data_IF_118731176375
#
_entry.id   IF_118731176375
#
_cell.length_a   1.000
_cell.length_b   1.000
_cell.length_c   1.000
_cell.angle_alpha   90.00
_cell.angle_beta   90.00
_cell.angle_gamma   90.00
#
_symmetry.space_group_name_H-M   'P 1'
#
loop_
_entity.id
_entity.type
_entity.pdbx_description
1 polymer ?
#
# COMPACT_ATOMS: atom_id res chain seq x y z
N UNK A 1 6.09 -37.89 -5.80
CA UNK A 1 6.38 -37.06 -5.27
C UNK A 1 5.32 -35.31 -4.75
N UNK A 2 5.89 -35.25 -3.45
CA UNK A 2 5.11 -33.95 -3.08
C UNK A 2 5.69 -32.98 -4.12
N UNK A 3 4.56 -32.08 -4.84
CA UNK A 3 4.93 -30.97 -5.19
C UNK A 3 4.62 -29.56 -3.91
N UNK A 4 5.82 -30.02 -3.27
CA UNK A 4 6.17 -28.33 -2.79
C UNK A 4 5.25 -27.10 -2.82
N UNK A 5 4.09 -27.26 -2.16
CA UNK A 5 2.86 -26.42 -2.25
C UNK A 5 3.32 -24.56 -2.17
N UNK A 6 3.95 -24.41 -2.99
CA UNK A 6 4.53 -22.99 -3.00
C UNK A 6 3.84 -22.20 -2.17
N UNK A 7 3.70 -21.09 -1.25
CA UNK A 7 3.76 -20.13 -0.41
C UNK A 7 2.82 -19.06 -0.74
N UNK A 8 2.28 -18.70 -0.74
CA UNK A 8 1.54 -16.82 -1.13
C UNK A 8 1.91 -16.17 -0.54
N UNK A 9 2.64 -14.86 -1.23
CA UNK A 9 3.18 -14.03 -0.42
C UNK A 9 3.20 -12.90 -1.10
N UNK A 10 3.44 -11.46 -0.50
CA UNK A 10 3.26 -10.26 -1.38
C UNK A 10 4.13 -9.58 -1.87
N UNK A 11 3.72 -9.28 -3.77
CA UNK A 11 4.92 -8.49 -4.20
C UNK A 11 4.03 -7.08 -4.54
N UNK A 12 5.42 -6.22 -4.61
CA UNK A 12 5.35 -4.91 -4.96
C UNK A 12 4.96 -4.67 -6.28
N UNK A 13 4.22 -4.48 -7.26
CA UNK A 13 4.66 -4.55 -8.96
C UNK A 13 4.12 -3.06 -9.32
N UNK A 14 4.35 -2.66 -10.40
CA UNK A 14 3.82 -1.76 -11.06
C UNK A 14 3.02 -2.11 -12.50
N UNK A 15 1.42 -1.42 -12.15
CA UNK A 15 1.09 -1.56 -13.58
C UNK A 15 1.22 -0.43 -14.56
N UNK A 16 1.83 -0.71 -15.01
CA UNK A 16 2.28 0.47 -15.99
C UNK A 16 1.32 1.01 -16.86
N UNK A 17 1.22 2.39 -17.21
CA UNK A 17 0.45 3.36 -18.06
C UNK A 17 -1.05 3.26 -17.20
N UNK A 18 -0.84 3.35 -16.28
CA UNK A 18 -2.22 3.54 -14.79
C UNK A 18 -3.18 2.70 -15.37
N UNK A 19 -2.53 1.00 -15.26
CA UNK A 19 -3.53 0.42 -15.56
C UNK A 19 -3.74 -0.54 -14.51
N UNK A 20 -3.84 0.21 -13.18
CA UNK A 20 -4.18 -0.46 -11.67
C UNK A 20 -5.25 -1.33 -11.56
N UNK A 21 -6.28 -0.40 -12.35
CA UNK A 21 -7.75 -1.10 -12.74
C UNK A 21 -7.83 -2.15 -13.15
N UNK A 22 -7.56 -2.49 -14.80
CA UNK A 22 -6.94 -3.61 -15.54
C UNK A 22 -6.23 -4.39 -14.76
N UNK A 23 -5.39 -4.23 -13.96
CA UNK A 23 -5.06 -5.51 -13.06
C UNK A 23 -5.77 -6.30 -12.35
N UNK A 24 -6.23 -4.75 -11.56
CA UNK A 24 -7.39 -5.52 -10.61
C UNK A 24 -8.29 -6.03 -11.31
N UNK A 25 -8.90 -6.10 -12.06
CA UNK A 25 -9.70 -7.06 -13.15
C UNK A 25 -9.25 -8.55 -13.57
N UNK A 26 -8.14 -8.23 -13.71
CA UNK A 26 -7.41 -9.45 -14.21
C UNK A 26 -6.85 -10.32 -12.97
N UNK A 27 -6.53 -9.60 -11.69
CA UNK A 27 -6.49 -10.95 -11.18
C UNK A 27 -7.62 -11.47 -10.18
N UNK A 28 -8.66 -10.45 -10.10
CA UNK A 28 -9.85 -11.06 -9.27
C UNK A 28 -10.24 -12.12 -10.40
N UNK A 29 -10.27 -12.31 -12.03
CA UNK A 29 -10.56 -13.06 -13.08
C UNK A 29 -9.92 -14.55 -12.70
N UNK A 30 -8.45 -14.30 -12.18
CA UNK A 30 -7.54 -15.25 -11.65
C UNK A 30 -7.55 -15.80 -10.32
N UNK A 31 -8.35 -15.00 -9.96
CA UNK A 31 -8.85 -15.77 -8.52
C UNK A 31 -7.24 -15.56 -7.85
N UNK A 32 -6.66 -14.14 -7.75
CA UNK A 32 -5.54 -13.74 -7.30
C UNK A 32 -5.81 -12.32 -6.30
N UNK A 33 -5.45 -12.26 -4.90
CA UNK A 33 -5.82 -11.23 -4.12
C UNK A 33 -4.29 -10.09 -4.73
N UNK A 34 -5.08 -9.14 -4.47
CA UNK A 34 -4.60 -7.54 -4.69
C UNK A 34 -4.55 -6.57 -3.92
N UNK A 35 -3.78 -5.39 -3.56
CA UNK A 35 -4.41 -4.68 -3.13
C UNK A 35 -3.72 -2.86 -3.71
N UNK A 36 -4.59 -1.99 -3.73
CA UNK A 36 -4.26 -0.95 -5.09
C UNK A 36 -4.32 0.19 -3.70
N UNK A 37 -3.75 0.98 -3.28
CA UNK A 37 -3.47 1.79 -2.21
C UNK A 37 -4.75 3.43 -3.05
N UNK A 38 -5.83 2.95 -2.72
CA UNK A 38 -6.93 3.69 -3.04
C UNK A 38 -7.55 5.12 -2.30
N UNK A 39 -7.65 6.32 -2.96
CA UNK A 39 -8.29 7.52 -2.07
C UNK A 39 -9.72 8.25 -2.61
N UNK A 40 -10.62 8.39 -2.28
CA UNK A 40 -12.02 9.40 -2.52
C UNK A 40 -11.59 10.68 -3.06
N UNK A 41 -11.95 10.94 -4.67
CA UNK A 41 -11.87 12.60 -5.31
C UNK A 41 -13.25 12.74 -5.26
N UNK A 42 -13.25 13.70 -5.55
CA UNK A 42 -14.73 14.72 -5.99
C UNK A 42 -14.35 15.41 -7.71
N UNK A 43 -15.20 14.13 -8.15
CA UNK A 43 -15.16 14.28 -10.41
C UNK A 43 -16.26 15.48 -10.12
N UNK A 44 -16.29 16.01 -11.36
CA UNK A 44 -17.77 16.10 -12.24
C UNK A 44 -18.23 15.54 -12.84
N UNK A 45 -19.33 14.68 -13.03
CA UNK A 45 -19.97 14.22 -14.14
C UNK A 45 -20.70 14.50 -14.34
N UNK A 46 -21.24 14.75 -15.96
CA UNK A 46 -22.87 15.54 -16.55
C UNK A 46 -23.42 16.60 -15.35
N UNK A 47 -22.33 17.42 -15.13
CA UNK A 47 -22.33 18.99 -14.29
C UNK A 47 -22.54 18.87 -12.84
N UNK A 48 -22.63 17.46 -12.32
CA UNK A 48 -22.94 16.97 -10.69
C UNK A 48 -21.13 16.40 -9.98
N UNK A 49 -21.29 16.63 -8.88
CA UNK A 49 -20.20 16.34 -8.47
C UNK A 49 -20.46 14.85 -7.67
N UNK A 50 -19.67 14.08 -8.02
CA UNK A 50 -19.56 12.85 -7.40
C UNK A 50 -18.32 12.53 -7.25
N UNK A 51 -18.66 11.40 -6.18
CA UNK A 51 -17.29 11.02 -5.20
C UNK A 51 -16.59 9.55 -5.94
N UNK A 52 -15.20 9.62 -6.21
CA UNK A 52 -14.46 8.39 -6.76
C UNK A 52 -13.86 7.88 -6.42
N UNK A 53 -13.62 6.51 -6.36
CA UNK A 53 -12.73 6.07 -5.60
C UNK A 53 -11.11 5.74 -7.10
N UNK A 54 -10.04 6.40 -6.72
CA UNK A 54 -8.92 6.59 -7.71
C UNK A 54 -7.61 6.16 -6.95
N UNK A 55 -6.94 5.08 -7.48
CA UNK A 55 -5.07 5.10 -7.36
C UNK A 55 -4.88 6.30 -6.72
N UNK A 56 -4.11 6.12 -5.29
CA UNK A 56 -3.27 7.52 -5.22
C UNK A 56 -1.93 7.70 -5.80
N UNK A 57 -1.56 6.55 -5.81
CA UNK A 57 -0.12 6.31 -6.02
C UNK A 57 -0.01 6.02 -7.64
N UNK A 58 0.79 6.43 -8.61
CA UNK A 58 0.35 5.76 -10.00
C UNK A 58 0.99 4.50 -10.55
N UNK A 59 0.69 3.71 -11.13
CA UNK A 59 1.28 2.24 -11.31
C UNK A 59 1.67 1.16 -9.78
N UNK A 60 1.20 2.00 -9.17
CA UNK A 60 1.47 0.63 -7.71
C UNK A 60 0.22 -0.46 -7.61
N UNK A 61 0.71 -1.55 -7.77
CA UNK A 61 0.47 -2.52 -7.03
C UNK A 61 0.69 -3.86 -6.34
N UNK A 62 0.18 -4.05 -5.06
CA UNK A 62 0.26 -5.13 -4.56
C UNK A 62 0.01 -6.38 -4.78
N UNK A 63 0.32 -7.89 -4.95
CA UNK A 63 -0.01 -9.02 -5.44
C UNK A 63 -0.08 -10.24 -4.36
N UNK A 64 -0.65 -10.93 -4.12
CA UNK A 64 -0.66 -11.75 -3.21
C UNK A 64 -1.10 -13.02 -4.12
N UNK A 65 0.26 -13.94 -4.24
CA UNK A 65 0.10 -15.04 -4.81
C UNK A 65 1.33 -15.59 -4.44
N UNK A 66 0.98 -16.87 -4.89
CA UNK A 66 2.56 -17.94 -5.65
C UNK A 66 3.60 -17.48 -6.82
N UNK A 67 4.55 -17.71 -6.37
CA UNK A 67 5.41 -16.68 -7.24
C UNK A 67 5.19 -17.80 -8.36
N UNK A 68 5.07 -18.58 -8.74
CA UNK A 68 4.72 -19.16 -9.91
C UNK A 68 3.35 -18.67 -10.81
N UNK A 69 2.18 -18.31 -10.08
CA UNK A 69 0.99 -17.59 -10.66
C UNK A 69 1.31 -16.06 -10.84
N UNK A 70 2.16 -16.00 -10.30
CA UNK A 70 2.28 -13.96 -10.41
C UNK A 70 3.19 -14.20 -11.53
N UNK A 71 4.29 -15.02 -12.24
CA UNK A 71 4.70 -15.17 -13.32
C UNK A 71 3.90 -15.92 -14.66
N UNK A 72 3.08 -16.42 -13.98
CA UNK A 72 2.15 -16.62 -15.17
C UNK A 72 1.26 -15.51 -15.70
N UNK A 73 0.90 -15.16 -14.78
CA UNK A 73 -0.36 -13.73 -14.73
C UNK A 73 0.46 -12.87 -15.26
N UNK A 74 2.12 -12.09 -15.54
CA UNK A 74 2.75 -11.27 -16.07
C UNK A 74 2.98 -12.08 -17.60
N UNK A 75 2.80 -13.07 -17.75
CA UNK A 75 3.29 -13.95 -19.31
C UNK A 75 1.93 -13.40 -20.26
N UNK A 76 0.60 -13.18 -19.09
CA UNK A 76 -0.21 -12.87 -19.92
C UNK A 76 -0.87 -11.21 -20.67
N UNK A 77 -0.07 -10.23 -19.94
CA UNK A 77 -0.05 -8.83 -19.67
C UNK A 77 0.67 -7.96 -20.35
N UNK A 78 1.57 -7.24 -20.83
CA UNK A 78 2.94 -7.06 -20.96
C UNK A 78 3.20 -5.50 -19.75
N UNK A 79 1.66 -4.75 -19.15
CA UNK A 79 1.68 -4.11 -18.43
C UNK A 79 2.41 -3.84 -17.04
N UNK A 80 2.52 -5.29 -15.85
CA UNK A 80 2.85 -5.81 -15.28
C UNK A 80 4.22 -6.32 -14.96
N UNK A 81 5.04 -5.61 -14.19
CA UNK A 81 6.18 -5.36 -14.13
C UNK A 81 6.86 -5.52 -12.39
N UNK A 82 7.90 -6.60 -12.10
CA UNK A 82 8.30 -6.47 -10.59
C UNK A 82 8.88 -4.83 -10.07
N UNK A 83 8.71 -4.57 -9.15
CA UNK A 83 9.33 -3.35 -8.24
C UNK A 83 10.49 -4.27 -7.40
N UNK A 84 11.57 -3.92 -8.22
CA UNK A 84 12.95 -4.67 -7.57
C UNK A 84 13.86 -3.64 -6.70
N UNK A 85 14.46 -4.10 -5.54
CA UNK A 85 15.41 -3.20 -4.81
C UNK A 85 16.41 -2.98 -5.67
N UNK A 86 16.86 -1.39 -4.80
CA UNK A 86 17.76 -0.74 -5.93
C UNK A 86 19.11 -1.22 -5.59
N UNK A 87 19.39 -1.68 -4.23
CA UNK A 87 20.71 -2.18 -4.11
C UNK A 87 20.61 -3.91 -3.85
N UNK A 88 19.81 -4.42 -3.89
CA UNK A 88 20.12 -6.00 -4.25
C UNK A 88 19.55 -6.57 -5.43
N UNK A 89 18.70 -5.39 -6.39
CA UNK A 89 18.23 -6.11 -7.44
C UNK A 89 17.57 -6.86 -7.46
N UNK A 90 16.84 -7.70 -6.54
CA UNK A 90 15.96 -8.43 -6.24
C UNK A 90 14.28 -8.17 -5.78
N UNK A 91 13.61 -8.58 -6.28
CA UNK A 91 12.00 -8.13 -6.40
C UNK A 91 11.64 -7.85 -4.70
N UNK A 92 11.11 -7.16 -4.81
CA UNK A 92 10.45 -6.50 -3.41
C UNK A 92 9.65 -7.19 -2.94
N UNK A 93 9.62 -8.42 -2.11
CA UNK A 93 8.65 -9.13 -1.57
C UNK A 93 8.43 -8.32 0.49
N UNK A 94 6.68 -8.25 0.45
CA UNK A 94 6.60 -7.85 1.71
C UNK A 94 5.97 -8.53 2.86
N UNK A 95 6.51 -8.39 4.37
CA UNK A 95 5.90 -9.59 5.09
C UNK A 95 4.71 -9.92 5.38
N UNK A 96 3.63 -10.62 5.47
CA UNK A 96 2.57 -10.88 5.77
C UNK A 96 1.84 -9.83 6.72
N UNK A 97 2.22 -9.60 7.69
CA UNK A 97 2.53 -8.76 8.64
C UNK A 97 2.22 -7.24 8.82
N UNK A 98 3.49 -6.95 8.22
CA UNK A 98 3.99 -5.69 7.39
C UNK A 98 2.86 -4.96 6.56
N UNK A 99 2.10 -5.77 5.68
CA UNK A 99 1.07 -5.20 4.85
C UNK A 99 -0.25 -4.92 4.99
N UNK A 100 -0.59 -6.01 6.31
CA UNK A 100 -1.65 -6.46 6.65
C UNK A 100 -2.28 -4.87 7.54
N UNK A 101 -0.79 -4.54 8.35
CA UNK A 101 -0.83 -3.20 8.92
C UNK A 101 -0.77 -2.15 8.33
N UNK A 102 -0.54 -1.90 6.37
CA UNK A 102 -0.72 -1.46 5.86
C UNK A 102 -1.91 -1.11 4.88
N UNK A 103 -2.53 -2.26 4.71
CA UNK A 103 -4.33 -2.10 4.37
C UNK A 103 -4.88 -1.86 5.53
N UNK A 104 -4.63 -2.31 6.48
CA UNK A 104 -5.32 -1.79 7.73
C UNK A 104 -5.89 -0.15 7.96
N UNK A 105 -5.16 0.69 7.30
CA UNK A 105 -5.21 1.98 7.55
C UNK A 105 -5.18 2.69 5.73
N UNK A 106 -4.39 2.15 4.71
CA UNK A 106 -4.65 2.55 3.61
C UNK A 106 -6.05 1.66 3.04
N UNK A 107 -6.71 0.80 3.49
CA UNK A 107 -8.03 -0.07 2.99
C UNK A 107 -9.01 0.44 3.37
N UNK A 108 -8.89 1.73 4.08
CA UNK A 108 -10.17 2.69 4.70
C UNK A 108 -10.51 3.51 3.47
N UNK A 109 -9.25 4.00 2.84
CA UNK A 109 -9.01 4.94 1.64
C UNK A 109 -9.75 5.89 1.98
N UNK A 110 -9.30 6.50 3.16
CA UNK A 110 -9.98 8.11 3.93
C UNK A 110 -8.71 9.10 3.21
N UNK A 111 -9.70 9.93 3.02
CA UNK A 111 -9.06 11.51 2.29
C UNK A 111 -8.05 12.32 3.01
N UNK A 112 -8.11 11.91 4.22
CA UNK A 112 -7.15 12.27 5.75
C UNK A 112 -6.02 11.54 5.56
N UNK A 113 -5.95 11.02 4.85
CA UNK A 113 -4.22 9.87 5.06
C UNK A 113 -3.69 10.87 4.13
N UNK A 114 -2.08 10.58 4.37
CA UNK A 114 -1.29 11.21 3.47
C UNK A 114 0.10 10.16 2.92
N UNK A 115 0.57 10.29 1.91
CA UNK A 115 0.88 9.48 1.38
C UNK A 115 2.78 9.97 1.14
N UNK A 116 3.74 9.10 1.43
CA UNK A 116 4.85 9.55 0.87
C UNK A 116 5.69 8.61 0.23
N UNK A 117 6.51 8.77 -0.92
CA UNK A 117 7.49 8.26 -1.51
C UNK A 117 8.76 8.01 -0.39
N UNK A 118 9.50 6.63 -0.67
CA UNK A 118 10.24 6.32 0.43
C UNK A 118 11.64 7.28 0.69
N UNK A 119 11.90 8.28 -0.30
CA UNK A 119 13.00 8.89 0.09
C UNK A 119 12.12 10.73 0.64
N UNK A 120 10.62 10.56 0.26
CA UNK A 120 10.14 12.01 1.19
C UNK A 120 10.07 11.82 2.82
N UNK A 121 10.76 11.01 3.20
CA UNK A 121 10.40 10.90 4.62
C UNK A 121 11.66 10.41 5.47
N UNK A 122 12.66 10.42 6.65
CA UNK A 122 13.19 10.01 7.16
C UNK A 122 12.28 9.61 8.63
N UNK A 123 12.54 7.83 8.35
CA UNK A 123 11.53 7.84 9.54
C UNK A 123 12.84 7.55 10.81
N UNK A 124 13.66 7.55 10.94
CA UNK A 124 14.98 7.65 11.74
C UNK A 124 14.38 8.53 12.59
N UNK A 125 14.22 9.74 12.35
CA UNK A 125 13.70 10.53 12.81
C UNK A 125 12.52 10.44 14.14
N UNK A 126 11.86 9.33 13.98
CA UNK A 126 10.76 9.49 14.23
C UNK A 126 10.96 8.68 15.42
N UNK A 127 9.93 8.16 15.78
CA UNK A 127 9.33 7.18 17.67
C UNK A 127 8.85 6.30 16.90
N UNK A 128 8.75 5.01 17.51
CA UNK A 128 8.29 3.56 17.46
C UNK A 128 7.18 3.93 18.30
N UNK A 129 5.91 3.42 18.07
CA UNK A 129 4.88 3.31 19.30
C UNK A 129 3.71 3.09 18.59
N UNK A 130 2.84 2.64 19.55
CA UNK A 130 1.47 1.76 19.34
C UNK A 130 0.42 2.49 19.63
N UNK A 131 -0.54 2.47 19.51
CA UNK A 131 -2.13 2.79 19.17
C UNK A 131 -3.00 2.18 20.31
N UNK A 132 -2.91 2.51 21.56
CA UNK A 132 -3.75 1.93 22.13
C UNK A 132 -5.30 2.16 22.44
N UNK A 133 -5.69 3.18 21.50
CA UNK A 133 -7.57 2.83 21.06
C UNK A 133 -7.49 3.57 20.60
N UNK A 134 -9.41 3.60 19.76
CA UNK A 134 -9.54 4.39 18.77
C UNK A 134 -9.45 3.17 17.64
N UNK A 135 -9.96 3.50 16.23
CA UNK A 135 -10.72 2.67 15.35
C UNK A 135 -9.02 1.61 14.90
N UNK A 136 -7.55 2.42 15.30
CA UNK A 136 -6.36 1.46 14.68
C UNK A 136 -5.70 1.43 16.62
N UNK A 137 -6.39 0.62 17.16
CA UNK A 137 -5.93 0.07 18.13
C UNK A 137 -5.39 -0.72 18.20
N UNK A 138 -4.18 -1.15 18.69
CA UNK A 138 -3.03 -1.93 18.04
C UNK A 138 -1.95 -2.48 17.30
N UNK A 139 -2.26 -0.80 16.18
CA UNK A 139 -1.79 -1.03 15.18
C UNK A 139 -0.21 -0.91 15.95
N UNK A 140 0.96 -0.15 15.33
CA UNK A 140 1.88 0.14 15.19
C UNK A 140 2.66 1.01 14.35
N UNK A 141 3.64 1.94 14.95
CA UNK A 141 4.35 2.79 13.36
C UNK A 141 5.19 4.06 14.14
N UNK A 142 5.85 4.71 13.07
CA UNK A 142 7.06 5.60 13.57
C UNK A 142 5.77 6.95 13.97
N UNK A 143 5.73 7.76 14.88
CA UNK A 143 5.43 8.69 15.39
C UNK A 143 6.70 10.46 14.95
N UNK A 144 6.10 10.82 14.04
CA UNK A 144 7.05 11.90 13.08
C UNK A 144 6.66 12.99 12.72
N UNK A 145 7.23 14.56 12.49
CA UNK A 145 6.27 15.22 11.66
C UNK A 145 6.71 14.98 9.95
N UNK A 146 5.54 15.47 9.30
CA UNK A 146 5.20 14.95 7.94
C UNK A 146 4.93 16.43 6.97
N UNK A 147 5.35 16.12 6.10
CA UNK A 147 5.31 17.42 5.06
C UNK A 147 3.56 17.75 4.68
N UNK A 148 2.94 18.36 5.34
CA UNK A 148 1.33 18.99 4.62
C UNK A 148 0.48 18.29 5.94
N UNK A 149 1.41 18.21 7.40
CA UNK A 149 0.78 18.20 8.51
C UNK A 149 1.01 19.13 9.72
N UNK A 150 0.16 19.38 10.28
CA UNK A 150 0.44 20.70 11.42
C UNK A 150 0.67 19.94 12.37
N UNK A 151 0.37 18.90 13.35
CA UNK A 151 0.66 17.51 13.97
C UNK A 151 1.63 16.25 13.58
N UNK A 152 2.19 15.97 14.38
CA UNK A 152 2.91 14.76 14.36
C UNK A 152 1.79 13.57 13.66
N UNK A 153 2.16 12.27 13.38
CA UNK A 153 1.78 11.30 12.38
C UNK A 153 2.20 10.59 13.08
N UNK A 154 1.22 9.07 13.28
CA UNK A 154 1.68 8.19 13.08
C UNK A 154 1.71 7.57 11.44
N UNK A 155 2.86 7.13 11.00
CA UNK A 155 3.42 6.26 9.62
C UNK A 155 3.52 5.12 9.81
N UNK A 156 3.02 4.56 8.84
CA UNK A 156 2.77 2.90 8.50
C UNK A 156 3.84 3.15 6.96
N UNK A 157 5.02 2.61 7.19
CA UNK A 157 5.93 2.14 6.07
C UNK A 157 5.91 0.71 5.47
N UNK A 158 6.07 0.51 3.96
CA UNK A 158 6.19 -0.55 3.04
C UNK A 158 7.73 0.04 3.10
N UNK A 159 8.69 -0.70 3.33
CA UNK A 159 10.25 0.06 3.27
C UNK A 159 10.27 0.04 1.61
N UNK A 160 11.01 1.20 1.01
CA UNK A 160 11.30 1.09 0.13
C UNK A 160 10.14 1.01 -1.44
N UNK A 161 9.11 1.35 -0.60
CA UNK A 161 7.64 1.54 -1.86
C UNK A 161 6.77 2.62 -1.38
N UNK A 162 6.26 2.70 0.03
CA UNK A 162 5.37 3.75 0.09
C UNK A 162 5.48 3.87 1.67
N UNK A 163 4.86 5.00 2.13
CA UNK A 163 4.85 5.58 3.78
C UNK A 163 2.96 6.02 3.48
N UNK A 164 2.34 5.58 4.43
CA UNK A 164 1.01 6.66 4.69
C UNK A 164 1.42 6.83 6.38
N UNK A 165 1.01 8.27 6.40
CA UNK A 165 0.09 8.93 7.32
C UNK A 165 -0.84 8.90 7.80
N UNK A 166 -1.33 8.96 8.90
CA UNK A 166 -2.61 8.42 9.21
C UNK A 166 -3.26 9.92 9.73
N UNK A 167 -4.14 10.21 9.95
CA UNK A 167 -5.08 11.39 10.50
C UNK A 167 -4.90 11.48 12.15
N UNK A 168 -4.90 12.76 12.71
CA UNK A 168 -4.19 13.05 14.11
C UNK A 168 -4.62 12.50 15.04
N UNK A 169 -3.77 11.62 15.67
CA UNK A 169 -4.19 10.46 16.61
C UNK A 169 -4.05 11.42 18.27
N UNK A 170 -4.92 11.40 18.69
CA UNK A 170 -4.60 11.84 20.51
C UNK A 170 -3.62 12.14 21.29
N UNK A 171 -2.53 12.26 21.46
CA UNK A 171 -1.85 11.83 22.59
C UNK A 171 -1.69 10.85 23.39
N UNK A 172 -2.61 10.64 24.03
CA UNK A 172 -2.99 9.65 25.40
C UNK A 172 -4.09 8.27 24.42
N UNK A 173 -3.35 8.07 23.33
CA UNK A 173 -4.07 7.01 22.53
C UNK A 173 -2.40 6.40 21.65
N UNK A 174 -1.54 7.32 22.67
CA UNK A 174 -0.26 6.61 21.60
C UNK A 174 0.98 6.15 22.64
N UNK A 175 1.31 5.15 22.83
CA UNK A 175 2.43 4.16 23.56
C UNK A 175 3.87 4.35 23.13
#
# INVERSE_FOLDING_TARGET
MEVEKETEIWFAMRATYRRETDAMRLLAKENLGCFVPMQYKISIKKGKKVRVLVPIIHNLIFIRACPSEVKRVKSMVAYLQYITDTRSGKKIIIPDNEMQRFIAVAGTYSDHLLYFQPDELNLSKGTKVRITGGDFEGQEGVFLKVKGARDRRVVIAIQGVIAVAMATIHPDLIE
#
